data_IF_299722689661
#
_entry.id   IF_299722689661
#
_cell.length_a   1.000
_cell.length_b   1.000
_cell.length_c   1.000
_cell.angle_alpha   90.00
_cell.angle_beta   90.00
_cell.angle_gamma   90.00
#
_symmetry.space_group_name_H-M   'P 1'
#
loop_
_entity.id
_entity.type
_entity.pdbx_description
1 polymer ?
#
# COMPACT_ATOMS: atom_id res chain seq x y z
N UNK A 1 -12.95 7.18 7.15
CA UNK A 1 -13.24 6.34 6.16
C UNK A 1 -12.41 5.50 7.24
N UNK A 2 -12.88 4.03 7.61
CA UNK A 2 -12.43 3.15 8.85
C UNK A 2 -11.87 1.42 7.55
N UNK A 3 -11.13 1.47 7.36
CA UNK A 3 -10.46 0.03 7.18
C UNK A 3 -10.77 -0.63 7.77
N UNK A 4 -11.54 -1.85 7.56
CA UNK A 4 -12.18 -3.02 8.48
C UNK A 4 -10.74 -3.39 8.99
N UNK A 5 -11.63 -4.11 10.23
CA UNK A 5 -9.96 -5.19 10.93
C UNK A 5 -9.83 -6.23 9.92
N UNK A 6 -10.53 -6.81 9.53
CA UNK A 6 -10.84 -7.73 8.28
C UNK A 6 -9.89 -7.42 6.96
N UNK A 7 -9.62 -6.19 7.02
CA UNK A 7 -8.80 -6.06 5.56
C UNK A 7 -7.57 -5.65 5.74
N UNK A 8 -7.54 -5.43 7.13
CA UNK A 8 -5.85 -5.26 7.93
C UNK A 8 -5.43 -6.73 7.74
N UNK A 9 -6.13 -7.54 8.42
CA UNK A 9 -5.54 -8.79 8.70
C UNK A 9 -5.44 -9.80 7.59
N UNK A 10 -6.38 -9.39 5.99
CA UNK A 10 -5.80 -9.88 4.43
C UNK A 10 -4.77 -9.25 4.03
N UNK A 11 -4.59 -7.62 4.62
CA UNK A 11 -3.13 -7.12 4.07
C UNK A 11 -1.71 -8.23 4.31
N UNK A 12 -2.37 -8.17 6.15
CA UNK A 12 -1.36 -8.91 6.78
C UNK A 12 -0.95 -10.33 6.26
N UNK A 13 -1.58 -10.84 5.89
CA UNK A 13 -1.54 -12.05 5.30
C UNK A 13 -0.50 -12.28 4.11
N UNK A 14 -1.49 -11.45 3.27
CA UNK A 14 -0.67 -10.95 1.76
C UNK A 14 0.82 -10.68 2.03
N UNK A 15 0.86 -10.15 2.85
CA UNK A 15 2.97 -9.44 2.82
C UNK A 15 3.15 -10.85 2.36
N UNK A 16 3.36 -11.96 2.74
CA UNK A 16 4.10 -13.18 2.76
C UNK A 16 4.41 -13.93 1.39
N UNK A 17 3.17 -13.37 0.53
CA UNK A 17 2.89 -13.55 -0.59
C UNK A 17 4.11 -12.69 -1.54
N UNK A 18 4.83 -11.95 -1.04
CA UNK A 18 6.29 -11.27 -1.40
C UNK A 18 7.40 -12.36 -1.97
N UNK A 19 7.48 -13.22 -1.15
CA UNK A 19 8.53 -14.24 -1.14
C UNK A 19 8.24 -14.96 -2.34
N UNK A 20 9.25 -15.42 -3.16
CA UNK A 20 9.57 -16.72 -4.00
C UNK A 20 9.50 -17.85 -3.15
N UNK A 21 9.43 -18.29 -2.13
CA UNK A 21 9.42 -19.36 -1.34
C UNK A 21 8.26 -19.65 -1.04
N UNK A 22 7.50 -19.13 -1.14
CA UNK A 22 5.80 -19.14 -0.07
C UNK A 22 5.27 -19.56 -1.14
N UNK A 23 4.39 -20.74 -1.41
CA UNK A 23 3.61 -21.36 -1.86
C UNK A 23 2.48 -20.61 -2.62
N UNK A 24 2.19 -19.36 -1.85
CA UNK A 24 1.51 -18.39 -2.77
C UNK A 24 2.41 -17.40 -3.59
N UNK A 25 3.31 -17.40 -3.35
CA UNK A 25 4.01 -16.40 -4.29
C UNK A 25 3.49 -15.93 -5.28
N UNK A 26 3.59 -14.54 -5.18
CA UNK A 26 2.81 -14.03 -6.52
C UNK A 26 3.65 -12.78 -6.78
N UNK A 27 4.12 -13.10 -8.57
CA UNK A 27 4.63 -11.90 -9.09
C UNK A 27 3.93 -10.49 -8.89
N UNK A 28 2.68 -11.11 -9.41
CA UNK A 28 1.74 -9.75 -9.31
C UNK A 28 1.52 -8.72 -8.45
N UNK A 29 2.14 -9.42 -6.98
CA UNK A 29 2.16 -8.37 -6.01
C UNK A 29 3.34 -7.48 -5.95
N UNK A 30 3.42 -6.29 -6.69
CA UNK A 30 4.62 -5.51 -7.20
C UNK A 30 4.18 -3.96 -6.70
N UNK A 31 5.54 -3.36 -6.53
CA UNK A 31 5.09 -1.99 -6.47
C UNK A 31 3.91 -1.53 -7.45
N UNK A 32 3.26 -0.45 -7.28
CA UNK A 32 2.59 0.12 -7.93
C UNK A 32 1.16 -0.82 -8.54
N UNK A 33 0.95 -1.84 -8.15
CA UNK A 33 0.38 -2.71 -8.30
C UNK A 33 -1.52 -2.54 -7.86
N UNK A 34 -2.30 -2.54 -8.37
CA UNK A 34 -3.54 -2.39 -7.26
C UNK A 34 -4.57 -4.23 -7.04
N UNK A 35 -4.97 -3.97 -6.28
CA UNK A 35 -5.35 -5.49 -5.05
C UNK A 35 -6.58 -5.21 -5.07
N UNK A 36 -7.56 -6.16 -4.45
CA UNK A 36 -8.67 -6.32 -4.42
C UNK A 36 -8.41 -6.92 -2.73
N UNK A 37 -8.18 -5.97 -1.29
CA UNK A 37 -8.45 -7.05 -0.41
C UNK A 37 -9.80 -7.05 0.42
N UNK A 38 -10.15 -7.97 0.19
CA UNK A 38 -12.20 -8.03 0.62
C UNK A 38 -12.88 -7.46 -0.62
N UNK A 39 -13.77 -6.49 0.06
CA UNK A 39 -14.38 -5.61 -0.97
C UNK A 39 -13.75 -3.91 -1.25
N UNK A 40 -12.59 -3.96 -1.12
CA UNK A 40 -11.59 -2.71 -1.28
C UNK A 40 -10.51 -2.72 -1.64
N UNK A 41 -10.38 -1.83 -3.24
CA UNK A 41 -9.45 -2.25 -3.58
C UNK A 41 -7.99 -1.16 -3.22
N UNK A 42 -6.48 -1.91 -3.00
CA UNK A 42 -6.02 -1.08 -3.21
C UNK A 42 -4.93 -0.83 -3.70
N UNK A 43 -4.03 0.24 -3.89
CA UNK A 43 -2.59 0.11 -4.39
C UNK A 43 -1.42 -0.05 -3.46
N UNK A 44 -0.46 -1.07 -4.05
CA UNK A 44 0.98 -1.32 -3.01
C UNK A 44 1.52 -0.24 -3.63
N UNK A 45 1.85 1.01 -2.46
CA UNK A 45 2.91 2.03 -2.78
C UNK A 45 4.41 1.54 -2.58
N UNK A 46 4.66 0.65 -1.78
CA UNK A 46 6.36 0.39 -1.64
C UNK A 46 6.37 -1.23 -0.92
N UNK A 47 7.14 -1.54 -0.98
CA UNK A 47 7.78 -3.13 -0.75
C UNK A 47 9.06 -3.22 -0.28
N UNK A 48 9.21 -3.62 0.90
CA UNK A 48 10.26 -3.92 1.62
C UNK A 48 10.94 -5.06 2.00
N UNK A 49 12.26 -5.58 1.17
CA UNK A 49 12.48 -6.69 1.45
C UNK A 49 14.11 -6.59 2.06
N UNK A 50 13.86 -7.22 3.36
CA UNK A 50 15.13 -7.36 3.86
C UNK A 50 16.00 -8.95 3.84
N UNK A 51 16.99 -8.85 3.53
CA UNK A 51 17.76 -9.53 3.49
C UNK A 51 18.26 -10.53 4.25
N UNK A 52 17.77 -10.73 5.92
CA UNK A 52 17.52 -11.33 6.74
C UNK A 52 15.80 -12.21 6.65
N UNK A 53 15.61 -12.02 5.79
CA UNK A 53 13.80 -12.76 5.43
C UNK A 53 12.48 -12.26 6.25
N UNK A 54 12.75 -10.97 6.58
CA UNK A 54 11.84 -9.43 7.00
C UNK A 54 10.99 -9.04 5.69
N UNK A 55 9.81 -9.34 5.37
CA UNK A 55 9.24 -8.43 4.48
C UNK A 55 8.08 -7.44 5.04
N UNK A 56 7.93 -6.33 4.23
CA UNK A 56 6.96 -5.59 4.41
C UNK A 56 6.49 -4.76 3.40
N UNK A 57 5.23 -4.36 3.00
CA UNK A 57 4.20 -3.82 2.25
C UNK A 57 3.40 -2.72 2.87
N UNK A 58 3.49 -1.54 2.34
CA UNK A 58 2.79 -0.37 2.11
C UNK A 58 1.87 -0.52 1.55
N UNK A 59 0.65 -0.19 1.80
CA UNK A 59 -1.09 -0.34 0.27
C UNK A 59 -1.59 1.03 1.06
N UNK A 60 -2.64 1.54 0.31
CA UNK A 60 -3.35 2.44 0.76
C UNK A 60 -4.68 2.35 -0.43
N UNK A 61 -5.88 2.08 0.41
CA UNK A 61 -6.95 1.77 -0.36
C UNK A 61 -7.41 3.04 -1.77
N UNK A 62 -7.76 2.67 -2.50
CA UNK A 62 -8.46 3.29 -3.75
C UNK A 62 -9.50 3.57 -3.45
N UNK A 63 -9.85 4.41 -2.47
CA UNK A 63 -10.85 4.49 -2.73
C UNK A 63 -11.60 6.07 -3.66
N UNK A 64 -12.71 5.76 -4.61
CA UNK A 64 -13.11 6.85 -5.76
C UNK A 64 -13.70 7.83 -4.62
N UNK A 65 -13.22 8.02 -3.47
CA UNK A 65 -13.58 9.25 -3.35
C UNK A 65 -13.36 10.37 -4.11
N UNK A 66 -14.25 10.98 -4.76
CA UNK A 66 -13.63 12.79 -5.28
C UNK A 66 -12.67 13.38 -5.08
N UNK A 67 -11.68 13.18 -5.00
CA UNK A 67 -10.32 13.58 -4.67
C UNK A 67 -9.67 13.67 -5.58
N UNK A 68 -9.82 13.94 -7.02
CA UNK A 68 -9.04 14.38 -8.32
C UNK A 68 -8.95 15.94 -8.82
N UNK A 69 -10.27 16.58 -7.46
CA UNK A 69 -10.77 17.91 -7.94
C UNK A 69 -9.60 18.87 -7.06
N UNK A 70 -8.96 18.33 -5.66
CA UNK A 70 -8.62 18.94 -4.83
C UNK A 70 -6.84 18.96 -4.83
N UNK A 71 -6.15 18.01 -5.31
CA UNK A 71 -4.76 18.09 -5.94
C UNK A 71 -4.51 19.47 -6.52
N UNK A 72 -4.85 19.88 -7.74
CA UNK A 72 -4.40 20.65 -8.80
C UNK A 72 -4.37 22.31 -8.05
N UNK A 73 -5.08 22.47 -6.86
CA UNK A 73 -4.98 23.90 -6.35
C UNK A 73 -4.57 23.61 -5.11
N UNK A 74 -3.59 23.02 -4.18
CA UNK A 74 -3.17 22.95 -2.94
C UNK A 74 -1.98 23.40 -2.98
N UNK A 75 -1.59 25.29 -3.35
CA UNK A 75 -0.38 25.72 -2.87
C UNK A 75 0.25 24.70 -1.74
N UNK A 76 1.74 24.65 -2.03
CA UNK A 76 2.89 24.24 -1.30
C UNK A 76 2.69 24.81 0.02
N UNK A 77 2.70 24.53 1.09
CA UNK A 77 3.07 25.75 2.36
C UNK A 77 4.66 25.82 2.53
N UNK A 78 4.59 26.96 2.15
CA UNK A 78 6.28 27.69 2.12
C UNK A 78 7.51 27.58 3.68
N UNK A 79 6.71 26.36 4.47
CA UNK A 79 7.15 26.23 5.60
C UNK A 79 7.81 24.83 5.78
N UNK A 80 8.20 24.22 4.53
CA UNK A 80 9.11 22.62 4.45
C UNK A 80 10.22 22.83 4.64
N UNK A 81 10.74 23.07 5.99
CA UNK A 81 12.11 23.46 6.21
C UNK A 81 12.60 21.90 6.94
N UNK A 82 13.28 21.64 6.05
CA UNK A 82 14.05 20.23 6.15
C UNK A 82 15.50 20.68 7.15
N UNK A 83 15.10 20.00 8.34
CA UNK A 83 16.08 19.88 9.21
C UNK A 83 17.21 19.11 8.78
N UNK A 84 18.24 20.15 8.72
CA UNK A 84 19.64 19.14 8.37
C UNK A 84 20.66 18.46 9.63
#
# INVERSE_FOLDING_TARGET
MTVKDEEYRYISEHVYWLDPKHPQYSKSYKEGAIKNFGETKFQILKIKDSLDGMQAMAAAPIVHSKLEKNFKNKKIPTNFRVLK
#
